data_IF_648681357971
#
_entry.id   IF_648681357971
#
_cell.length_a   1.000
_cell.length_b   1.000
_cell.length_c   1.000
_cell.angle_alpha   90.00
_cell.angle_beta   90.00
_cell.angle_gamma   90.00
#
_symmetry.space_group_name_H-M   'P 1'
#
loop_
_entity.id
_entity.type
_entity.pdbx_description
1 polymer ?
#
# COMPACT_ATOMS: atom_id res chain seq x y z
N UNK A 1 -15.95 -5.80 -13.04
CA UNK A 1 -16.11 -6.84 -12.50
C UNK A 1 -15.66 -6.48 -11.10
N UNK A 2 -17.04 -6.40 -10.16
CA UNK A 2 -17.38 -5.74 -8.93
C UNK A 2 -17.21 -7.02 -7.85
N UNK A 3 -16.94 -8.59 -7.73
CA UNK A 3 -15.84 -9.08 -6.60
C UNK A 3 -14.09 -9.54 -7.58
N UNK A 4 -13.60 -8.86 -6.90
CA UNK A 4 -11.92 -8.36 -7.55
C UNK A 4 -10.69 -9.14 -6.37
N UNK A 5 -9.99 -9.44 -7.25
CA UNK A 5 -8.37 -10.19 -6.30
C UNK A 5 -8.21 -9.10 -5.99
N UNK A 6 -7.56 -8.65 -4.98
CA UNK A 6 -7.06 -7.31 -4.51
C UNK A 6 -5.56 -7.43 -3.39
N UNK A 7 -4.49 -6.70 -3.70
CA UNK A 7 -3.38 -7.20 -2.76
C UNK A 7 -2.31 -5.84 -2.23
N UNK A 8 -1.83 -5.85 -1.56
CA UNK A 8 -0.52 -4.43 -1.48
C UNK A 8 0.47 -5.48 -0.84
N UNK A 9 1.67 -4.78 -1.58
CA UNK A 9 2.75 -4.70 -1.13
C UNK A 9 3.77 -3.33 -0.78
N UNK A 10 4.03 -3.65 0.43
CA UNK A 10 4.30 -2.41 1.48
C UNK A 10 6.19 -2.91 1.44
N UNK A 11 7.30 -1.87 1.44
CA UNK A 11 7.99 -1.71 1.96
C UNK A 11 8.57 -0.81 2.80
N UNK A 12 9.12 -1.33 3.75
CA UNK A 12 9.58 -0.22 4.98
C UNK A 12 10.81 0.23 5.39
N UNK A 13 11.22 1.55 5.68
CA UNK A 13 12.21 1.96 5.93
C UNK A 13 12.60 1.27 7.16
N UNK A 14 13.65 1.25 6.81
CA UNK A 14 14.91 0.81 8.39
C UNK A 14 15.73 1.61 8.77
N UNK A 15 15.93 1.82 10.41
CA UNK A 15 16.82 2.18 10.63
C UNK A 15 16.95 2.19 12.80
N UNK A 16 18.69 2.01 12.92
CA UNK A 16 18.64 1.85 14.41
C UNK A 16 19.51 2.90 14.70
N UNK A 17 19.35 3.18 16.31
CA UNK A 17 19.71 4.63 16.29
C UNK A 17 20.03 4.49 17.77
N UNK A 18 20.89 5.16 18.70
CA UNK A 18 21.65 5.26 19.99
C UNK A 18 22.16 6.76 19.97
N UNK A 19 21.37 7.14 20.70
CA UNK A 19 22.10 8.96 21.41
C UNK A 19 22.12 9.75 20.06
N UNK A 20 21.03 9.43 18.93
CA UNK A 20 20.85 10.57 18.15
C UNK A 20 21.59 9.87 16.52
N UNK A 21 22.52 8.99 16.94
CA UNK A 21 23.63 8.32 16.07
C UNK A 21 23.13 7.08 15.47
N UNK A 22 23.60 6.65 14.18
CA UNK A 22 23.28 5.50 13.51
C UNK A 22 24.35 4.34 14.11
N UNK A 23 23.36 3.26 14.81
CA UNK A 23 24.18 2.55 15.42
C UNK A 23 24.34 0.96 14.94
N UNK A 24 23.77 0.68 13.73
CA UNK A 24 23.91 -0.62 13.08
C UNK A 24 23.31 0.45 11.71
N UNK A 25 23.64 -0.61 10.41
CA UNK A 25 23.37 -0.50 9.18
C UNK A 25 22.53 -0.63 8.83
N UNK A 26 21.37 -0.39 7.82
CA UNK A 26 20.17 -1.25 7.69
C UNK A 26 20.27 -2.83 7.26
N UNK A 27 21.31 -3.17 6.77
CA UNK A 27 21.47 -4.64 6.65
C UNK A 27 21.46 -5.25 8.11
N UNK A 28 21.93 -4.61 8.65
CA UNK A 28 22.41 -5.58 10.17
C UNK A 28 21.43 -5.49 10.85
N UNK A 29 20.30 -4.26 10.84
CA UNK A 29 19.21 -4.51 11.61
C UNK A 29 18.13 -5.01 10.70
N UNK A 30 18.43 -5.42 9.77
CA UNK A 30 17.42 -6.42 8.43
C UNK A 30 17.33 -7.94 8.90
N UNK A 31 19.03 -8.37 9.24
CA UNK A 31 19.35 -9.51 9.88
C UNK A 31 19.02 -9.83 11.23
N UNK A 32 18.84 -8.74 12.42
CA UNK A 32 18.46 -8.94 13.38
C UNK A 32 17.05 -8.84 13.61
N UNK A 33 16.46 -8.28 12.55
CA UNK A 33 14.61 -8.72 12.32
C UNK A 33 14.45 -9.51 11.58
N UNK A 34 14.92 -10.18 10.89
CA UNK A 34 14.40 -11.51 10.27
C UNK A 34 15.07 -12.93 10.95
N UNK A 35 16.05 -13.05 11.87
CA UNK A 35 16.78 -13.64 12.31
C UNK A 35 15.67 -14.74 13.13
N UNK A 36 14.25 -14.25 13.51
CA UNK A 36 13.28 -15.16 13.75
C UNK A 36 12.85 -15.62 12.52
N UNK A 37 12.82 -14.98 11.38
CA UNK A 37 11.97 -15.45 9.90
C UNK A 37 12.85 -16.57 9.66
N UNK A 38 13.70 -16.47 9.41
CA UNK A 38 15.11 -17.90 8.87
C UNK A 38 14.98 -18.85 9.69
N UNK A 39 14.57 -18.82 11.12
CA UNK A 39 14.09 -20.08 11.90
C UNK A 39 12.67 -20.75 12.02
N UNK A 40 11.75 -19.72 11.20
CA UNK A 40 10.72 -20.21 10.90
C UNK A 40 10.88 -21.22 9.29
N UNK A 41 11.47 -20.55 8.78
CA UNK A 41 11.41 -21.10 6.91
C UNK A 41 12.53 -21.67 6.18
N UNK A 42 13.70 -21.21 6.98
CA UNK A 42 15.10 -21.38 6.52
C UNK A 42 15.34 -20.22 5.31
N UNK A 43 14.61 -19.26 5.41
CA UNK A 43 15.07 -18.24 4.35
C UNK A 43 14.37 -16.93 4.70
N UNK A 44 14.74 -16.02 4.39
CA UNK A 44 14.27 -14.63 4.42
C UNK A 44 13.04 -14.37 3.65
N UNK A 45 12.58 -14.96 2.98
CA UNK A 45 11.88 -14.85 2.14
C UNK A 45 10.64 -16.11 2.34
N UNK A 46 9.26 -15.89 3.10
CA UNK A 46 9.01 -17.19 3.60
C UNK A 46 7.09 -16.56 3.30
N UNK A 47 6.12 -17.47 3.54
CA UNK A 47 4.74 -17.25 3.82
C UNK A 47 4.34 -17.50 4.98
N UNK A 48 3.23 -16.95 5.47
CA UNK A 48 2.65 -16.63 6.53
C UNK A 48 1.89 -17.64 6.68
N UNK A 49 1.08 -18.09 8.27
CA UNK A 49 -0.37 -18.58 8.61
C UNK A 49 -1.55 -17.84 7.92
N UNK A 50 -1.09 -16.52 7.20
CA UNK A 50 -2.53 -15.86 7.67
C UNK A 50 -2.46 -15.38 5.89
N UNK A 51 -1.91 -16.14 5.19
CA UNK A 51 -1.64 -16.16 3.58
C UNK A 51 -0.53 -15.22 3.03
N UNK A 52 -0.10 -14.19 3.97
CA UNK A 52 0.83 -13.28 3.47
C UNK A 52 2.14 -13.81 2.65
N UNK A 53 2.89 -12.62 2.61
CA UNK A 53 4.60 -13.33 2.02
C UNK A 53 5.56 -11.80 2.69
N UNK A 54 6.22 -12.55 3.83
CA UNK A 54 6.86 -11.84 4.04
C UNK A 54 8.49 -12.01 3.77
N UNK A 55 9.37 -11.04 3.48
CA UNK A 55 11.03 -10.97 2.54
C UNK A 55 11.70 -9.76 2.75
N UNK A 56 12.83 -9.69 2.28
CA UNK A 56 13.72 -8.72 2.43
C UNK A 56 13.62 -8.76 0.99
N UNK A 57 13.72 -7.12 0.57
CA UNK A 57 13.64 -7.06 -1.21
C UNK A 57 14.80 -6.03 -1.03
N UNK A 58 14.83 -5.98 -2.44
CA UNK A 58 16.51 -5.00 -3.04
C UNK A 58 16.50 -3.75 -1.79
N UNK A 59 18.29 -3.40 -1.09
CA UNK A 59 18.34 -2.52 -0.39
C UNK A 59 17.91 -2.96 0.92
N UNK A 60 17.42 -4.45 1.15
CA UNK A 60 17.14 -4.50 2.69
C UNK A 60 16.39 -4.66 3.84
N UNK A 61 14.69 -3.86 2.47
CA UNK A 61 13.98 -3.17 3.06
C UNK A 61 13.56 -4.30 3.73
N UNK A 62 12.67 -4.79 4.67
CA UNK A 62 11.74 -5.17 5.39
C UNK A 62 10.44 -5.42 4.22
N UNK A 63 9.94 -5.94 3.58
CA UNK A 63 8.99 -6.10 2.64
C UNK A 63 7.34 -7.25 2.85
N UNK A 64 5.93 -6.72 3.39
CA UNK A 64 5.10 -7.63 3.30
C UNK A 64 4.29 -6.98 2.26
N UNK A 65 3.91 -8.59 1.71
CA UNK A 65 3.09 -8.33 0.57
C UNK A 65 1.46 -9.08 1.34
N UNK A 66 0.40 -8.47 1.38
CA UNK A 66 -0.96 -8.99 1.80
C UNK A 66 -1.10 -10.27 1.37
N UNK A 67 -2.29 -10.96 2.04
CA UNK A 67 -3.00 -11.89 1.20
C UNK A 67 -3.62 -11.49 0.27
N UNK A 68 -3.94 -12.38 -0.47
CA UNK A 68 -5.13 -12.51 -1.67
C UNK A 68 -6.55 -12.23 -1.31
N UNK A 69 -7.17 -10.68 -0.94
CA UNK A 69 -8.12 -10.08 -0.57
C UNK A 69 -9.41 -9.79 -1.47
N UNK A 70 -10.37 -10.18 -1.33
CA UNK A 70 -11.34 -9.97 -2.36
C UNK A 70 -12.91 -8.94 -1.42
N UNK A 71 -12.36 -8.55 -0.45
CA UNK A 71 -13.21 -7.41 0.19
C UNK A 71 -11.82 -6.33 0.25
N UNK A 72 -12.34 -5.31 0.62
CA UNK A 72 -11.81 -3.86 0.49
C UNK A 72 -11.52 -3.77 2.24
N UNK A 73 -12.11 -3.67 3.05
CA UNK A 73 -12.26 -3.56 4.58
C UNK A 73 -10.90 -4.79 5.31
N UNK A 74 -11.22 -6.22 4.24
CA UNK A 74 -10.88 -7.28 4.25
C UNK A 74 -8.91 -6.63 4.05
N UNK A 75 -9.06 -6.76 3.05
CA UNK A 75 -7.38 -5.89 2.93
C UNK A 75 -6.96 -4.62 3.25
N UNK A 76 -7.40 -3.73 4.32
CA UNK A 76 -7.22 -2.88 5.37
C UNK A 76 -6.60 -3.66 5.95
N UNK A 77 -7.75 -4.57 7.00
CA UNK A 77 -6.87 -5.12 7.80
C UNK A 77 -5.63 -5.98 7.59
N UNK A 78 -5.35 -6.65 6.72
CA UNK A 78 -4.29 -7.30 6.22
C UNK A 78 -3.20 -6.66 6.12
N UNK A 79 -2.95 -5.27 5.34
CA UNK A 79 -2.31 -4.56 5.02
C UNK A 79 -1.80 -3.93 7.09
N UNK A 80 -2.95 -3.23 7.32
CA UNK A 80 -2.68 -2.91 9.38
C UNK A 80 -1.64 -4.77 10.12
N UNK A 81 -2.40 -5.94 10.05
CA UNK A 81 -1.53 -6.49 10.24
C UNK A 81 -0.20 -7.27 9.87
N UNK A 82 0.36 -6.90 8.73
CA UNK A 82 1.43 -6.61 8.39
C UNK A 82 2.38 -5.50 9.21
N UNK A 83 2.11 -4.42 9.57
CA UNK A 83 2.75 -3.61 10.74
C UNK A 83 3.10 -4.07 11.92
N UNK A 84 1.59 -4.99 12.37
CA UNK A 84 1.54 -6.09 13.78
C UNK A 84 2.93 -6.77 13.45
N UNK A 85 2.80 -7.47 12.65
CA UNK A 85 3.83 -8.34 12.58
C UNK A 85 5.33 -8.18 12.50
N UNK A 86 5.33 -7.03 11.74
CA UNK A 86 7.18 -6.36 11.69
C UNK A 86 7.18 -5.66 12.83
N UNK A 87 6.15 -5.07 13.94
CA UNK A 87 6.37 -4.40 15.08
C UNK A 87 6.54 -5.44 16.38
N UNK A 88 6.38 -6.61 15.64
CA UNK A 88 6.98 -7.82 17.00
C UNK A 88 8.48 -7.91 16.06
N UNK A 89 8.22 -8.74 15.37
CA UNK A 89 9.79 -8.29 14.80
C UNK A 89 10.63 -7.39 15.18
N UNK A 90 10.41 -6.13 15.58
CA UNK A 90 11.08 -5.00 16.10
C UNK A 90 11.34 -5.25 17.21
N UNK A 91 10.81 -5.47 18.29
CA UNK A 91 10.54 -6.07 19.81
C UNK A 91 11.46 -7.15 20.18
N UNK A 92 11.60 -8.20 19.67
CA UNK A 92 12.15 -8.86 19.14
C UNK A 92 13.24 -8.58 19.35
N UNK A 93 13.38 -8.03 17.78
CA UNK A 93 15.50 -7.58 18.08
C UNK A 93 15.25 -6.54 18.39
N UNK A 94 15.29 -5.72 19.17
CA UNK A 94 15.55 -4.64 20.30
C UNK A 94 16.23 -5.44 21.87
N UNK A 95 14.50 -6.20 22.14
CA UNK A 95 15.39 -7.26 23.20
C UNK A 95 17.01 -8.01 23.19
N UNK A 96 16.74 -8.51 21.54
CA UNK A 96 18.31 -9.57 21.47
C UNK A 96 19.39 -8.65 21.45
N UNK A 97 19.07 -7.61 20.82
CA UNK A 97 20.76 -6.14 21.18
C UNK A 97 20.46 -5.81 22.61
N UNK A 98 19.69 -5.96 23.23
CA UNK A 98 19.80 -5.11 24.62
C UNK A 98 20.60 -6.85 25.05
N UNK A 99 20.26 -8.18 24.95
CA UNK A 99 20.79 -9.36 25.25
C UNK A 99 22.60 -9.12 25.37
N UNK A 100 22.52 -8.89 24.03
CA UNK A 100 23.95 -8.87 23.39
C UNK A 100 24.84 -7.56 23.91
N UNK A 101 23.98 -6.89 24.86
CA UNK A 101 24.89 -5.54 25.61
C UNK A 101 24.64 -4.52 24.11
N UNK A 102 23.93 -4.15 22.99
CA UNK A 102 24.25 -3.46 21.76
C UNK A 102 23.07 -2.41 22.87
N UNK A 103 23.32 -1.17 22.87
CA UNK A 103 22.00 -0.14 23.28
C UNK A 103 21.84 0.21 21.15
N UNK A 104 20.52 0.04 21.47
CA UNK A 104 20.06 0.86 20.10
C UNK A 104 18.14 1.17 20.08
N UNK A 105 17.91 1.79 19.55
CA UNK A 105 16.50 2.00 19.75
C UNK A 105 16.34 1.71 17.77
N UNK A 106 15.54 0.52 17.29
CA UNK A 106 15.58 0.18 15.96
C UNK A 106 13.64 1.12 15.79
N UNK A 107 13.77 1.40 14.58
CA UNK A 107 12.53 2.28 13.58
C UNK A 107 12.10 1.51 12.70
N UNK A 108 10.90 1.11 12.35
CA UNK A 108 10.20 0.86 11.08
C UNK A 108 9.44 2.04 10.43
N UNK A 109 9.46 2.52 9.27
CA UNK A 109 8.57 3.42 8.35
C UNK A 109 7.88 2.80 7.32
N UNK A 110 6.33 2.92 7.55
CA UNK A 110 5.64 2.88 6.41
C UNK A 110 5.34 4.47 5.44
N UNK A 111 6.58 4.82 4.60
CA UNK A 111 6.70 5.94 4.14
C UNK A 111 7.31 5.22 3.03
N UNK A 112 7.79 6.37 1.54
CA UNK A 112 8.48 5.81 0.58
C UNK A 112 9.70 6.92 0.02
N UNK A 113 10.05 6.95 1.01
CA UNK A 113 11.62 7.90 1.13
C UNK A 113 12.30 8.09 2.37
N UNK A 114 13.50 8.11 2.32
CA UNK A 114 14.74 8.24 3.47
C UNK A 114 15.28 9.36 3.29
N UNK A 115 16.04 10.04 4.25
CA UNK A 115 16.60 10.99 4.24
C UNK A 115 17.83 11.25 3.39
N UNK A 116 18.19 10.20 2.88
CA UNK A 116 19.56 10.53 1.74
C UNK A 116 18.80 10.49 0.13
N UNK A 117 17.37 10.75 0.28
CA UNK A 117 16.95 10.82 -1.15
C UNK A 117 16.24 9.59 -1.77
N UNK A 118 16.45 8.15 -1.32
CA UNK A 118 16.23 6.97 -1.59
C UNK A 118 14.71 7.01 -1.57
N UNK A 119 14.59 6.16 -2.68
CA UNK A 119 13.14 5.75 -2.33
C UNK A 119 12.46 4.28 -2.55
N UNK A 120 11.46 3.80 -1.97
CA UNK A 120 10.86 2.57 -1.44
C UNK A 120 9.43 2.25 -1.91
N UNK A 121 8.70 1.43 -2.41
CA UNK A 121 7.07 1.22 -2.78
C UNK A 121 6.08 0.95 -1.52
N UNK A 122 5.55 1.50 -2.23
CA UNK A 122 3.89 0.80 -1.79
C UNK A 122 3.27 0.06 -3.37
N UNK A 123 3.22 -0.70 -3.18
CA UNK A 123 2.62 -1.37 -4.82
C UNK A 123 1.12 -1.78 -4.48
N UNK A 124 0.04 -1.28 -5.84
CA UNK A 124 -1.50 -2.01 -5.64
C UNK A 124 -0.94 -3.16 -6.29
N UNK A 125 -1.80 -4.18 -6.24
CA UNK A 125 -2.47 -5.78 -7.21
C UNK A 125 -3.51 -5.33 -7.59
N UNK A 126 -4.24 -5.33 -8.79
CA UNK A 126 -5.43 -5.73 -8.87
C UNK A 126 -5.56 -6.77 -9.98
N UNK A 127 -6.43 -7.79 -9.84
CA UNK A 127 -6.71 -8.64 -10.87
C UNK A 127 -7.57 -8.32 -12.13
N UNK A 128 -7.77 -8.33 -12.61
CA UNK A 128 -8.29 -8.24 -14.19
C UNK A 128 -8.36 -9.00 -15.26
N UNK A 129 -9.84 -8.83 -15.83
CA UNK A 129 -10.25 -10.01 -16.79
C UNK A 129 -8.81 -9.77 -17.93
N UNK A 130 -8.70 -10.53 -18.71
CA UNK A 130 -7.62 -11.10 -19.84
C UNK A 130 -8.60 -10.43 -21.03
N UNK A 131 -9.97 -10.39 -21.16
CA UNK A 131 -10.73 -10.10 -21.97
C UNK A 131 -10.67 -8.62 -22.04
N UNK A 132 -10.59 -8.23 -23.75
CA UNK A 132 -10.59 -6.71 -23.72
C UNK A 132 -8.50 -6.24 -24.34
N UNK A 133 -8.67 -5.02 -24.52
CA UNK A 133 -7.71 -4.36 -24.90
C UNK A 133 -6.82 -3.67 -23.59
N UNK A 134 -5.73 -4.43 -23.05
CA UNK A 134 -4.75 -3.58 -21.90
C UNK A 134 -4.83 -1.70 -22.53
N UNK A 135 -4.38 -1.72 -23.26
CA UNK A 135 -4.77 0.12 -23.84
C UNK A 135 -5.26 0.44 -22.94
N UNK A 136 -6.35 0.40 -23.56
CA UNK A 136 -7.87 0.99 -22.99
C UNK A 136 -7.69 0.92 -21.50
N UNK A 137 -7.18 0.46 -20.81
CA UNK A 137 -7.31 0.09 -19.09
C UNK A 137 -6.12 1.14 -18.58
N UNK A 138 -5.05 0.72 -19.37
CA UNK A 138 -4.02 2.27 -19.34
C UNK A 138 -4.55 3.71 -19.66
N UNK A 139 -5.11 3.88 -20.45
CA UNK A 139 -5.22 4.81 -21.00
C UNK A 139 -6.08 5.83 -20.39
N UNK A 140 -7.20 4.94 -19.81
CA UNK A 140 -8.19 5.70 -18.84
C UNK A 140 -7.69 5.70 -17.42
N UNK A 141 -6.72 4.51 -16.91
CA UNK A 141 -6.89 4.73 -15.45
C UNK A 141 -4.96 5.49 -15.68
N UNK A 142 -4.27 5.81 -16.41
CA UNK A 142 -3.04 6.76 -16.18
C UNK A 142 -3.54 8.31 -15.84
N UNK A 143 -4.11 9.08 -16.49
CA UNK A 143 -4.60 10.28 -15.58
C UNK A 143 -5.46 10.47 -14.38
N UNK A 144 -6.32 9.01 -14.22
CA UNK A 144 -6.59 8.98 -12.82
C UNK A 144 -5.47 8.88 -11.64
N UNK A 145 -4.76 7.93 -12.02
CA UNK A 145 -3.61 7.36 -11.17
C UNK A 145 -2.48 8.73 -11.12
N UNK A 146 -2.27 9.60 -12.01
CA UNK A 146 -1.34 10.82 -11.34
C UNK A 146 -2.09 11.66 -10.83
N UNK A 147 -3.16 12.12 -10.72
CA UNK A 147 -3.75 12.79 -10.18
C UNK A 147 -4.55 12.08 -9.03
N UNK A 148 -4.55 11.03 -8.73
CA UNK A 148 -5.06 10.31 -7.19
C UNK A 148 -4.52 10.63 -5.77
N UNK A 149 -3.31 11.55 -6.08
CA UNK A 149 -2.55 11.61 -5.19
C UNK A 149 -3.44 12.86 -4.26
N UNK A 150 -3.86 13.47 -5.16
CA UNK A 150 -5.10 14.40 -4.74
C UNK A 150 -5.84 14.05 -3.29
N UNK A 151 -6.32 13.23 -3.29
CA UNK A 151 -7.21 12.18 -2.70
C UNK A 151 -6.43 11.25 -1.52
N UNK A 152 -5.22 10.77 -2.05
CA UNK A 152 -4.65 9.97 -1.22
C UNK A 152 -3.14 9.71 -0.87
N UNK A 153 -2.73 10.90 -1.00
CA UNK A 153 -1.22 11.28 -0.69
C UNK A 153 -1.01 10.88 1.07
N UNK A 154 0.51 10.67 1.12
CA UNK A 154 1.07 10.29 2.46
C UNK A 154 1.34 12.11 2.68
N UNK A 155 1.70 12.81 2.05
CA UNK A 155 2.41 13.95 2.32
C UNK A 155 3.83 14.23 2.95
N UNK A 156 4.46 14.88 1.81
CA UNK A 156 6.00 15.19 2.08
C UNK A 156 6.12 16.45 2.41
N UNK A 157 7.69 17.48 3.39
CA UNK A 157 8.09 18.18 3.30
C UNK A 157 9.27 17.85 2.44
N UNK A 158 9.21 18.73 0.63
CA UNK A 158 10.29 18.45 0.28
C UNK A 158 11.13 19.92 0.54
N UNK A 159 12.50 19.54 0.39
CA UNK A 159 13.37 20.94 0.52
C UNK A 159 14.28 21.09 -0.86
N UNK A 160 13.89 22.21 -1.65
CA UNK A 160 14.24 22.49 -2.89
C UNK A 160 15.07 23.71 -2.58
N UNK A 161 16.26 23.80 -3.56
CA UNK A 161 16.63 25.03 -3.53
C UNK A 161 16.28 26.03 -2.87
N UNK A 162 15.04 26.17 -3.59
CA UNK A 162 14.55 27.94 -3.04
C UNK A 162 13.78 28.23 -1.73
N UNK A 163 13.27 27.32 -1.73
CA UNK A 163 12.76 26.77 -0.22
C UNK A 163 11.56 25.46 0.13
N UNK A 164 11.50 25.31 1.70
CA UNK A 164 10.90 23.95 1.90
C UNK A 164 9.70 24.06 1.87
N UNK A 165 9.22 22.80 0.52
CA UNK A 165 7.47 23.27 -0.10
C UNK A 165 6.79 21.65 0.58
N UNK A 166 5.70 21.80 1.06
CA UNK A 166 4.42 20.56 1.52
C UNK A 166 4.06 20.38 0.02
N UNK A 167 4.26 18.83 -0.25
CA UNK A 167 3.93 18.15 -1.23
C UNK A 167 2.70 16.72 -0.89
N UNK A 168 1.81 16.32 -1.68
CA UNK A 168 1.06 15.83 -1.55
C UNK A 168 1.41 14.48 -1.49
N UNK A 169 2.87 13.80 -2.66
CA UNK A 169 3.15 12.15 -2.43
C UNK A 169 4.33 12.34 -2.14
N UNK A 170 4.55 11.39 -1.75
CA UNK A 170 6.30 11.57 -1.11
C UNK A 170 7.26 10.95 -2.83
N UNK A 171 5.85 9.67 -3.39
CA UNK A 171 6.62 9.28 -4.86
C UNK A 171 6.50 10.15 -5.80
N UNK A 172 5.89 10.88 -5.84
CA UNK A 172 5.91 11.70 -7.37
C UNK A 172 7.79 11.79 -8.25
N UNK A 173 7.96 12.91 -6.93
CA UNK A 173 9.87 12.54 -6.87
C UNK A 173 10.69 11.74 -8.04
N UNK A 174 10.16 10.56 -7.73
CA UNK A 174 10.70 9.24 -7.80
C UNK A 174 10.12 8.58 -9.02
N UNK A 175 8.96 8.66 -9.83
CA UNK A 175 8.40 8.47 -10.60
C UNK A 175 9.24 8.60 -12.49
N UNK A 176 9.37 7.69 -12.72
CA UNK A 176 10.19 8.07 -14.30
C UNK A 176 9.14 7.78 -15.48
N UNK A 177 9.12 6.49 -15.45
CA UNK A 177 7.88 6.25 -17.14
C UNK A 177 6.62 6.43 -16.57
N UNK A 178 5.69 6.11 -17.88
CA UNK A 178 4.14 6.03 -17.26
C UNK A 178 3.80 4.86 -17.17
N UNK A 179 4.29 4.15 -18.19
CA UNK A 179 4.21 2.14 -18.61
C UNK A 179 5.45 1.77 -18.81
N UNK A 180 5.55 0.49 -18.17
CA UNK A 180 6.47 -0.05 -18.29
C UNK A 180 7.41 -1.42 -17.03
N UNK A 181 7.99 -2.29 -17.57
CA UNK A 181 7.92 -3.84 -17.02
C UNK A 181 8.73 -3.94 -15.81
N UNK A 182 9.79 -2.88 -15.88
CA UNK A 182 10.90 -2.77 -14.83
C UNK A 182 10.28 -2.28 -13.40
N UNK A 183 10.46 -2.60 -12.15
CA UNK A 183 9.96 -1.76 -11.27
C UNK A 183 11.34 -1.17 -10.63
N UNK A 184 12.32 -1.52 -10.83
CA UNK A 184 13.57 -0.64 -9.57
C UNK A 184 14.54 0.55 -10.23
N UNK A 185 14.57 -0.12 -12.21
CA UNK A 185 15.25 1.39 -12.80
C UNK A 185 14.72 2.13 -13.56
N UNK A 186 13.10 2.47 -13.92
CA UNK A 186 12.12 3.18 -14.52
C UNK A 186 10.90 3.15 -13.63
N UNK A 187 10.82 2.55 -12.29
CA UNK A 187 9.90 2.76 -12.11
C UNK A 187 8.30 3.66 -12.41
N UNK A 188 7.91 2.59 -13.61
CA UNK A 188 6.65 3.10 -13.93
C UNK A 188 5.92 3.37 -13.32
N UNK A 189 4.19 4.09 -13.82
CA UNK A 189 3.25 4.13 -12.78
C UNK A 189 2.72 3.18 -13.10
N UNK A 190 1.93 2.26 -14.03
CA UNK A 190 1.57 0.94 -14.65
C UNK A 190 2.54 0.03 -14.64
N UNK A 191 2.80 -0.71 -14.26
CA UNK A 191 3.94 -2.11 -14.07
C UNK A 191 3.17 -3.52 -15.56
N UNK A 192 3.36 -3.55 -16.30
CA UNK A 192 3.00 -4.23 -17.54
C UNK A 192 3.72 -5.80 -17.44
N UNK A 193 4.10 -6.04 -16.27
CA UNK A 193 5.04 -7.73 -16.31
C UNK A 193 3.29 -8.85 -16.38
N UNK A 194 3.36 -9.70 -17.26
CA UNK A 194 2.33 -10.57 -17.71
C UNK A 194 2.89 -11.52 -15.82
N UNK A 195 2.23 -11.30 -14.44
CA UNK A 195 2.74 -12.35 -13.92
C UNK A 195 1.58 -12.50 -12.97
N UNK A 196 0.05 -12.96 -13.64
CA UNK A 196 -0.84 -12.74 -13.29
C UNK A 196 -1.32 -13.86 -11.92
N UNK A 197 0.08 -14.35 -11.64
CA UNK A 197 -0.68 -15.78 -10.12
C UNK A 197 -1.66 -16.19 -10.26
N UNK A 198 -2.39 -16.45 -11.60
CA UNK A 198 -3.75 -16.77 -11.85
C UNK A 198 -3.92 -17.64 -13.18
N UNK A 199 -5.29 -18.35 -13.39
CA UNK A 199 -4.86 -18.82 -14.96
C UNK A 199 -4.66 -17.75 -15.78
N UNK A 200 -3.58 -17.92 -16.78
CA UNK A 200 -3.02 -16.99 -17.74
C UNK A 200 -4.00 -17.05 -18.60
N UNK A 201 -5.31 -17.92 -18.96
CA UNK A 201 -6.16 -17.58 -20.03
C UNK A 201 -7.28 -16.61 -19.30
N UNK A 202 -7.09 -16.75 -18.40
CA UNK A 202 -8.57 -16.12 -17.92
C UNK A 202 -8.51 -14.45 -17.18
N UNK A 203 -6.94 -14.18 -16.68
CA UNK A 203 -6.64 -13.25 -15.82
C UNK A 203 -5.51 -12.66 -16.24
N UNK A 204 -4.73 -11.41 -15.47
CA UNK A 204 -3.68 -10.34 -15.52
C UNK A 204 -3.99 -9.75 -14.15
N UNK A 205 -2.73 -9.45 -13.83
CA UNK A 205 -1.99 -8.96 -12.62
C UNK A 205 -2.15 -6.98 -12.82
N UNK A 206 -2.78 -6.50 -12.71
CA UNK A 206 -2.53 -5.03 -12.77
C UNK A 206 -1.50 -4.88 -11.83
N UNK A 207 0.04 -4.23 -11.70
CA UNK A 207 0.76 -3.56 -10.78
C UNK A 207 0.73 -2.52 -11.30
N UNK A 208 0.68 -1.72 -9.77
CA UNK A 208 0.82 -0.09 -9.79
C UNK A 208 1.41 0.31 -8.92
N UNK A 209 2.56 1.34 -9.16
CA UNK A 209 3.56 1.75 -8.32
C UNK A 209 3.61 3.10 -7.98
N UNK A 210 3.17 3.57 -8.06
CA UNK A 210 2.71 5.14 -8.00
C UNK A 210 1.89 5.57 -6.60
N UNK A 211 1.46 5.18 -6.18
CA UNK A 211 0.47 5.00 -4.61
C UNK A 211 2.07 5.81 -3.35
N UNK A 212 1.31 6.11 -2.81
CA UNK A 212 2.58 6.19 -1.27
C UNK A 212 1.58 5.39 -0.61
N UNK A 213 2.81 5.04 0.52
CA UNK A 213 2.20 4.34 2.07
C UNK A 213 1.71 5.60 2.64
N UNK A 214 0.44 4.44 3.17
CA UNK A 214 -0.66 5.14 4.07
C UNK A 214 -0.67 4.67 5.30
N UNK A 215 -0.87 5.30 6.32
CA UNK A 215 -1.29 5.15 7.88
C UNK A 215 -2.54 5.16 8.36
N UNK A 216 -3.11 5.95 7.42
CA UNK A 216 -4.95 6.13 7.97
C UNK A 216 -5.47 5.00 7.05
N UNK A 217 -6.19 4.10 7.96
CA UNK A 217 -6.58 3.20 7.56
C UNK A 217 -8.30 3.45 6.58
N UNK A 218 -8.10 4.67 6.39
CA UNK A 218 -9.21 5.42 5.29
C UNK A 218 -8.75 6.14 4.44
N UNK A 219 -7.23 6.50 4.31
CA UNK A 219 -6.87 6.90 3.25
C UNK A 219 -6.56 5.62 2.38
N UNK A 220 -6.11 4.42 2.66
CA UNK A 220 -5.87 2.87 2.43
C UNK A 220 -7.05 2.74 1.18
N UNK A 221 -8.26 2.70 2.20
CA UNK A 221 -9.15 2.35 1.58
C UNK A 221 -9.82 3.52 0.53
N UNK A 222 -9.61 4.45 0.55
CA UNK A 222 -9.82 5.40 -0.23
C UNK A 222 -9.12 5.01 -1.57
N UNK A 223 -7.97 4.87 -1.46
CA UNK A 223 -6.46 4.69 -2.20
C UNK A 223 -7.08 3.61 -3.31
N UNK A 224 -7.10 2.25 -2.89
CA UNK A 224 -7.48 1.06 -3.56
C UNK A 224 -9.21 0.96 -4.06
N UNK A 225 -9.75 1.56 -3.37
CA UNK A 225 -11.46 1.14 -3.73
C UNK A 225 -11.38 2.22 -4.23
N UNK A 226 -11.02 3.56 -5.12
CA UNK A 226 -11.09 4.25 -5.90
C UNK A 226 -10.72 3.65 -7.01
N UNK A 227 -9.31 3.36 -7.54
CA UNK A 227 -8.93 2.29 -8.20
C UNK A 227 -9.61 1.20 -8.91
N UNK A 228 -10.37 0.52 -7.60
CA UNK A 228 -11.09 -0.96 -8.03
C UNK A 228 -12.15 -0.18 -8.72
N UNK A 229 -13.05 0.67 -8.53
CA UNK A 229 -14.40 1.00 -8.68
C UNK A 229 -14.01 1.56 -9.97
N UNK A 230 -12.98 2.09 -10.49
CA UNK A 230 -12.80 3.07 -11.91
C UNK A 230 -12.22 1.60 -12.83
N UNK A 231 -11.57 0.31 -12.31
CA UNK A 231 -11.36 -0.48 -13.01
C UNK A 231 -12.78 -1.56 -13.03
N UNK A 232 -13.11 -1.50 -12.45
CA UNK A 232 -15.02 -1.96 -12.61
C UNK A 232 -15.56 -1.32 -13.54
N UNK A 233 -15.74 0.16 -14.10
CA UNK A 233 -16.47 0.82 -14.77
C UNK A 233 -15.77 1.12 -16.11
N UNK A 234 -14.06 0.83 -16.44
CA UNK A 234 -13.99 0.52 -17.42
C UNK A 234 -14.28 -0.89 -17.96
N UNK A 235 -14.05 -1.75 -16.96
CA UNK A 235 -14.56 -3.23 -17.25
C UNK A 235 -16.10 -3.71 -17.55
N UNK A 236 -16.98 -2.32 -17.32
CA UNK A 236 -18.66 -2.15 -17.28
C UNK A 236 -18.61 -1.44 -18.99
N UNK A 237 -17.67 -0.87 -19.52
CA UNK A 237 -17.54 -0.14 -20.88
C UNK A 237 -18.24 1.58 -20.48
N UNK A 238 -18.22 1.80 -19.49
CA UNK A 238 -18.11 3.38 -19.35
C UNK A 238 -17.65 4.08 -19.96
N UNK A 239 -18.10 4.86 -20.58
CA UNK A 239 -17.45 5.92 -21.11
C UNK A 239 -16.90 6.83 -20.15
N UNK A 240 -15.36 7.28 -20.61
CA UNK A 240 -14.50 8.58 -19.60
C UNK A 240 -14.70 9.58 -21.07
N UNK A 241 -14.14 10.54 -20.40
CA UNK A 241 -13.91 12.38 -21.00
C UNK A 241 -11.90 11.53 -21.63
N UNK A 242 -11.31 12.11 -21.95
CA UNK A 242 -10.19 11.84 -22.92
C UNK A 242 -9.23 12.94 -22.23
N UNK A 243 -8.63 12.59 -21.05
CA UNK A 243 -7.92 13.03 -20.44
C UNK A 243 -5.99 12.52 -20.59
N UNK A 244 -5.91 12.28 -21.52
CA UNK A 244 -4.91 11.57 -22.13
C UNK A 244 -3.83 12.73 -21.90
N UNK A 245 -2.49 12.80 -21.35
CA UNK A 245 -1.71 13.59 -20.83
C UNK A 245 -0.52 13.69 -21.76
N UNK A 246 -0.09 15.16 -21.54
CA UNK A 246 0.79 15.31 -23.06
C UNK A 246 2.43 14.31 -21.85
N UNK A 247 2.53 14.90 -21.17
CA UNK A 247 3.83 14.13 -20.21
C UNK A 247 3.36 13.42 -18.89
N UNK A 248 2.71 11.84 -18.52
CA UNK A 248 2.76 11.46 -17.24
C UNK A 248 3.52 12.37 -16.14
N UNK A 249 5.04 12.05 -16.33
CA UNK A 249 6.13 12.49 -15.93
C UNK A 249 6.41 13.90 -15.13
N UNK A 250 6.09 14.72 -16.07
CA UNK A 250 5.88 16.23 -15.67
C UNK A 250 4.38 16.51 -14.99
N UNK A 251 3.45 16.11 -15.37
CA UNK A 251 2.52 16.17 -14.58
C UNK A 251 2.16 14.92 -13.43
N UNK A 252 2.41 14.36 -12.88
CA UNK A 252 2.65 13.78 -11.74
C UNK A 252 3.27 14.96 -10.47
N UNK A 253 4.64 15.51 -10.83
CA UNK A 253 5.32 16.56 -10.06
C UNK A 253 4.61 17.40 -10.11
N UNK A 254 3.77 18.13 -11.16
CA UNK A 254 3.28 19.62 -10.86
C UNK A 254 1.96 19.29 -10.34
N UNK A 255 1.42 18.19 -10.22
CA UNK A 255 -0.01 17.94 -9.12
C UNK A 255 0.50 17.67 -8.24
N UNK A 256 1.96 16.97 -7.49
CA UNK A 256 2.47 16.70 -6.06
C UNK A 256 2.71 18.21 -5.22
N UNK A 257 2.74 19.11 -6.25
CA UNK A 257 3.42 20.56 -5.66
C UNK A 257 2.18 21.50 -5.96
N UNK A 258 1.38 20.85 -5.80
CA UNK A 258 -0.29 21.71 -5.72
C UNK A 258 -0.90 21.43 -5.11
N UNK A 259 -1.04 21.78 -3.39
CA UNK A 259 -2.22 20.77 -2.54
C UNK A 259 -3.82 22.05 -2.80
N UNK A 260 -3.84 22.95 -3.97
CA UNK A 260 -5.20 23.71 -4.42
C UNK A 260 -5.87 22.27 -5.47
N UNK A 261 -5.20 21.29 -6.46
CA UNK A 261 -5.50 20.82 -6.92
C UNK A 261 -6.27 21.97 -8.40
N UNK A 262 -5.44 23.26 -8.32
CA UNK A 262 -6.46 24.14 -9.67
C UNK A 262 -5.24 24.16 -11.07
N UNK A 263 -3.99 23.63 -10.18
CA UNK A 263 -2.82 24.31 -11.33
C UNK A 263 -3.22 23.07 -12.56
N UNK A 264 -3.35 23.64 -13.77
CA UNK A 264 -3.48 23.07 -15.19
C UNK A 264 -2.33 21.92 -15.51
N UNK A 265 -2.94 20.56 -15.97
CA UNK A 265 -1.57 19.99 -16.79
C UNK A 265 -1.79 19.76 -18.26
N UNK A 266 -1.03 19.50 -18.45
CA UNK A 266 -1.18 19.94 -20.37
C UNK A 266 -1.77 18.42 -20.91
N UNK A 267 -2.65 18.38 -21.19
CA UNK A 267 -2.89 17.35 -22.10
C UNK A 267 -2.84 17.07 -23.66
N UNK A 268 -2.99 15.60 -24.01
CA UNK A 268 -2.66 15.35 -25.27
C UNK A 268 -3.60 16.54 -26.12
N UNK A 269 -3.02 16.93 -27.14
CA UNK A 269 -3.38 17.37 -28.41
C UNK A 269 -3.22 19.24 -27.80
N UNK A 270 -2.94 19.62 -26.91
CA UNK A 270 -2.85 21.11 -25.91
C UNK A 270 -3.98 21.39 -25.32
N UNK A 271 -4.64 20.50 -25.41
CA UNK A 271 -5.88 20.98 -23.68
C UNK A 271 -5.10 20.65 -22.42
N UNK A 272 -6.10 21.89 -21.46
CA UNK A 272 -5.89 21.54 -20.00
C UNK A 272 -6.42 21.44 -19.61
N UNK A 273 -5.89 20.48 -18.18
CA UNK A 273 -7.18 20.20 -17.23
C UNK A 273 -6.87 20.38 -15.94
N UNK A 274 -7.18 21.07 -14.54
CA UNK A 274 -6.79 20.75 -12.95
C UNK A 274 -6.60 19.07 -12.80
N UNK A 275 -5.77 18.96 -12.06
CA UNK A 275 -6.05 17.92 -10.87
C UNK A 275 -7.17 17.15 -10.61
N UNK A 276 -7.75 18.31 -10.08
CA UNK A 276 -9.08 18.76 -9.43
C UNK A 276 -10.18 18.11 -10.90
N UNK A 277 -9.90 18.70 -11.77
CA UNK A 277 -11.44 18.86 -12.93
C UNK A 277 -11.26 17.23 -13.32
N UNK A 278 -10.05 16.83 -13.47
CA UNK A 278 -9.88 15.02 -13.92
C UNK A 278 -10.69 14.21 -12.62
N UNK A 279 -10.14 14.33 -11.50
CA UNK A 279 -10.53 13.70 -10.24
C UNK A 279 -12.10 13.89 -10.13
N UNK A 280 -12.77 15.11 -10.56
CA UNK A 280 -14.14 15.42 -10.35
C UNK A 280 -14.94 14.92 -11.27
N UNK A 281 -14.26 14.50 -12.70
CA UNK A 281 -15.03 13.69 -13.76
C UNK A 281 -15.12 12.61 -13.36
N UNK A 282 -13.61 11.72 -12.88
CA UNK A 282 -14.07 10.07 -12.30
C UNK A 282 -14.97 10.24 -11.34
N UNK A 283 -14.75 10.79 -10.75
CA UNK A 283 -16.23 10.75 -9.28
C UNK A 283 -17.47 11.09 -10.02
N UNK A 284 -17.28 12.31 -10.52
CA UNK A 284 -19.26 12.07 -11.51
C UNK A 284 -19.83 10.47 -11.75
N UNK A 285 -18.77 9.97 -12.96
CA UNK A 285 -19.02 8.72 -13.04
C UNK A 285 -18.99 7.56 -12.13
N UNK A 286 -18.22 7.54 -11.28
CA UNK A 286 -18.15 6.77 -10.05
C UNK A 286 -20.01 6.82 -9.50
N UNK A 287 -20.44 8.41 -9.03
CA UNK A 287 -22.02 8.43 -8.79
C UNK A 287 -22.65 7.90 -9.69
N UNK A 288 -22.70 8.23 -10.77
CA UNK A 288 -23.54 7.59 -11.78
C UNK A 288 -23.32 6.38 -11.88
N UNK A 289 -22.33 5.43 -11.83
CA UNK A 289 -22.33 4.01 -12.05
C UNK A 289 -22.90 2.99 -10.78
N UNK A 290 -22.81 4.02 -9.56
CA UNK A 290 -23.40 3.35 -8.49
C UNK A 290 -25.08 3.61 -8.54
N UNK A 291 -26.22 4.50 -9.29
CA UNK A 291 -27.27 4.25 -9.20
C UNK A 291 -27.73 2.74 -9.78
N UNK A 292 -26.92 2.18 -10.46
CA UNK A 292 -27.45 1.44 -11.65
C UNK A 292 -26.67 -0.26 -10.94
N UNK A 293 -25.73 -0.38 -9.93
CA UNK A 293 -25.06 -1.44 -9.37
C UNK A 293 -25.74 -1.75 -7.86
N UNK A 294 -25.38 -2.90 -7.79
CA UNK A 294 -26.07 -2.91 -6.56
C UNK A 294 -25.61 -2.61 -5.26
N UNK A 295 -26.21 -2.51 -4.06
CA UNK A 295 -25.99 -1.31 -2.99
C UNK A 295 -25.19 -1.97 -2.31
N UNK A 296 -23.53 -1.32 -1.92
CA UNK A 296 -22.60 -1.98 -1.23
C UNK A 296 -22.22 -0.76 -0.56
N UNK A 297 -22.39 -1.40 0.55
CA UNK A 297 -21.45 0.01 1.71
C UNK A 297 -20.09 0.25 2.38
N UNK A 298 -19.23 -0.41 1.45
CA UNK A 298 -18.14 0.02 1.39
C UNK A 298 -17.74 0.86 0.06
N UNK A 299 -18.21 0.53 -1.70
CA UNK A 299 -18.45 1.33 -2.30
C UNK A 299 -18.48 2.58 -1.81
N UNK A 300 -20.16 2.65 -1.47
CA UNK A 300 -20.75 3.86 -1.23
C UNK A 300 -19.54 4.77 0.00
N UNK A 301 -19.25 4.31 1.14
CA UNK A 301 -18.24 4.75 2.09
C UNK A 301 -17.19 5.31 0.86
N UNK A 302 -16.99 4.70 0.22
CA UNK A 302 -15.63 4.94 -0.83
C UNK A 302 -15.64 6.67 -1.71
N UNK A 303 -16.69 6.21 -2.25
CA UNK A 303 -17.54 7.68 -3.15
C UNK A 303 -18.04 8.86 -2.38
N UNK A 304 -18.45 8.78 -1.13
CA UNK A 304 -18.66 9.61 -0.38
C UNK A 304 -17.58 10.22 0.42
N UNK A 305 -16.67 9.19 0.82
CA UNK A 305 -15.43 10.39 1.15
C UNK A 305 -14.49 11.01 0.01
N UNK A 306 -14.60 10.39 -1.07
CA UNK A 306 -13.85 11.01 -2.39
C UNK A 306 -14.54 12.25 -2.68
N UNK A 307 -15.72 11.89 -2.53
CA UNK A 307 -16.56 13.20 -2.87
C UNK A 307 -16.30 14.56 -1.89
N UNK A 308 -16.26 13.52 -0.62
CA UNK A 308 -16.18 14.86 0.19
C UNK A 308 -14.64 15.47 0.48
N UNK A 309 -13.96 14.79 -0.59
CA UNK A 309 -12.12 15.23 -0.21
C UNK A 309 -11.96 16.00 -1.66
N UNK A 310 -12.74 15.95 -2.43
CA UNK A 310 -12.67 16.70 -3.64
C UNK A 310 -13.56 18.42 -3.15
N UNK A 311 -14.44 17.99 -2.44
CA UNK A 311 -15.00 19.59 -2.21
C UNK A 311 -14.11 20.11 -0.76
N UNK A 312 -13.27 19.33 -0.16
CA UNK A 312 -12.50 19.71 0.46
C UNK A 312 -11.29 20.59 -0.33
N UNK A 313 -10.67 20.05 -1.10
CA UNK A 313 -9.91 20.42 -2.36
C UNK A 313 -10.18 22.07 -2.62
N UNK A 314 -11.74 22.07 -2.97
CA UNK A 314 -12.31 22.73 -4.05
C UNK A 314 -12.22 24.20 -3.06
N UNK A 315 -13.20 24.10 -1.91
CA UNK A 315 -12.80 24.66 -1.07
C UNK A 315 -11.58 25.42 -0.11
N UNK A 316 -10.45 24.57 -0.15
CA UNK A 316 -10.00 24.82 0.86
C UNK A 316 -9.63 24.47 1.80
N UNK A 317 -11.08 24.04 2.60
CA UNK A 317 -11.53 23.90 3.97
C UNK A 317 -11.36 22.05 4.08
N UNK A 318 -10.86 21.50 4.72
CA UNK A 318 -10.70 20.41 4.92
C UNK A 318 -11.06 19.67 6.44
N UNK A 319 -11.47 20.50 7.39
CA UNK A 319 -12.46 19.88 8.20
C UNK A 319 -12.80 18.71 8.84
N UNK A 320 -13.66 18.69 7.31
CA UNK A 320 -14.62 17.49 7.49
C UNK A 320 -13.62 16.02 6.59
N UNK A 321 -12.57 16.13 6.89
CA UNK A 321 -11.55 15.09 6.27
C UNK A 321 -10.24 14.92 6.67
N UNK A 322 -9.93 16.06 7.84
CA UNK A 322 -8.55 16.15 8.77
C UNK A 322 -8.12 15.17 9.37
N UNK A 323 -9.08 14.22 9.80
CA UNK A 323 -8.92 12.62 10.47
C UNK A 323 -8.64 11.92 9.78
N UNK A 324 -9.08 11.72 8.44
CA UNK A 324 -9.46 10.55 7.50
C UNK A 324 -8.42 10.62 6.34
N UNK A 325 -7.59 11.73 6.11
CA UNK A 325 -6.36 11.74 4.77
C UNK A 325 -5.11 11.70 5.25
N UNK A 326 -4.36 11.42 5.05
CA UNK A 326 -2.99 11.20 5.75
C UNK A 326 -2.00 12.56 5.16
N UNK A 327 -2.14 13.12 4.11
CA UNK A 327 -1.40 14.32 3.93
C UNK A 327 -2.15 15.40 4.45
N UNK A 328 -3.95 15.31 5.03
CA UNK A 328 -4.14 16.51 5.11
C UNK A 328 -4.28 16.62 7.06
N UNK A 329 -4.02 15.18 7.72
CA UNK A 329 -3.82 15.06 8.89
C UNK A 329 -2.37 15.62 9.10
N UNK A 330 -1.64 15.12 8.55
CA UNK A 330 -0.05 15.57 8.88
C UNK A 330 0.15 17.32 8.66
N UNK A 331 -0.57 18.01 7.83
CA UNK A 331 -0.34 19.52 6.84
C UNK A 331 -1.24 19.66 8.91
N UNK A 332 -2.32 19.45 9.09
CA UNK A 332 -2.92 19.94 10.36
C UNK A 332 -1.96 19.94 11.83
N UNK A 333 -0.93 18.46 11.51
CA UNK A 333 -0.09 18.63 12.66
C UNK A 333 1.38 19.58 12.33
N UNK A 334 2.03 19.66 11.33
CA UNK A 334 2.54 20.60 11.09
C UNK A 334 1.76 22.21 11.35
N UNK A 335 0.71 22.57 11.07
CA UNK A 335 0.37 23.94 10.90
C UNK A 335 0.44 24.07 12.60
N UNK A 336 -0.13 23.04 13.72
CA UNK A 336 -0.15 23.39 14.31
C UNK A 336 1.00 23.78 15.29
N UNK A 337 2.30 22.95 14.75
CA UNK A 337 3.48 23.56 15.02
C UNK A 337 4.05 24.38 14.57
N UNK A 338 3.86 25.05 13.42
CA UNK A 338 4.28 26.45 12.86
C UNK A 338 3.03 27.51 14.07
N UNK A 339 2.08 27.23 14.33
CA UNK A 339 1.05 28.50 14.68
C UNK A 339 1.38 28.56 16.43
N UNK A 340 1.70 27.74 16.83
CA UNK A 340 2.24 27.15 18.52
C UNK A 340 3.90 27.86 18.46
N UNK A 341 4.68 27.32 18.11
CA UNK A 341 6.05 27.59 17.80
C UNK A 341 7.04 28.81 16.93
N UNK A 342 6.42 29.07 15.96
CA UNK A 342 6.74 30.09 15.26
C UNK A 342 7.95 29.63 13.99
N UNK A 343 7.45 27.37 13.86
CA UNK A 343 8.73 27.26 12.87
C UNK A 343 8.26 27.10 11.74
N UNK A 344 9.17 27.59 10.63
CA UNK A 344 9.05 27.56 9.54
C UNK A 344 8.63 25.99 8.64
N UNK A 345 8.89 25.89 7.37
CA UNK A 345 8.43 24.29 6.79
C UNK A 345 10.05 23.81 7.01
N UNK A 346 11.11 24.26 7.15
CA UNK A 346 12.11 23.66 6.79
C UNK A 346 13.02 23.37 8.24
N UNK A 347 12.17 24.16 9.30
CA UNK A 347 12.78 23.17 10.29
C UNK A 347 12.99 21.97 10.80
N UNK A 348 13.69 21.30 11.44
CA UNK A 348 14.41 20.21 11.76
C UNK A 348 13.14 19.42 12.52
N UNK A 349 13.07 19.99 13.31
CA UNK A 349 11.80 19.84 14.07
C UNK A 349 10.44 19.25 13.29
N UNK A 350 10.20 19.65 12.18
CA UNK A 350 9.03 19.65 11.06
C UNK A 350 9.14 18.56 10.42
N UNK A 351 10.67 18.27 9.79
CA UNK A 351 11.16 16.89 9.25
C UNK A 351 11.03 16.01 10.17
N UNK A 352 11.49 16.04 11.80
CA UNK A 352 11.81 14.67 12.35
C UNK A 352 9.87 14.66 12.41
N UNK A 353 8.93 15.35 12.20
CA UNK A 353 7.78 15.03 12.20
C UNK A 353 7.06 14.07 11.03
N UNK A 354 7.39 14.56 10.22
CA UNK A 354 7.40 14.00 9.14
C UNK A 354 7.55 12.46 8.51
N UNK A 355 8.78 12.20 9.81
CA UNK A 355 9.71 11.08 9.28
C UNK A 355 8.71 9.94 10.65
N UNK A 356 8.46 10.94 11.87
CA UNK A 356 7.60 9.88 13.09
C UNK A 356 6.27 9.89 12.76
N UNK A 357 5.80 10.64 11.50
CA UNK A 357 4.14 10.04 11.12
C UNK A 357 4.31 8.65 10.96
N UNK A 358 5.09 8.07 10.01
CA UNK A 358 5.53 6.98 9.61
C UNK A 358 5.57 6.06 10.46
N UNK A 359 6.40 6.04 11.61
CA UNK A 359 6.73 4.95 12.64
C UNK A 359 5.58 4.23 13.15
N UNK A 360 6.02 2.79 12.79
CA UNK A 360 4.65 1.74 13.04
C UNK A 360 4.68 1.37 14.52
N UNK A 361 5.39 1.39 15.64
CA UNK A 361 5.82 1.33 16.59
C UNK A 361 4.83 1.69 17.50
N UNK A 362 3.99 1.56 17.86
CA UNK A 362 2.50 1.97 19.20
C UNK A 362 3.69 2.52 20.49
N UNK A 363 2.99 3.80 20.84
CA UNK A 363 3.17 4.02 21.92
C UNK A 363 4.41 5.38 21.34
N UNK A 364 5.17 4.98 20.22
CA UNK A 364 6.08 5.98 19.69
C UNK A 364 5.80 6.64 18.38
N UNK A 365 4.96 6.14 17.23
CA UNK A 365 4.27 7.17 16.36
C UNK A 365 4.02 8.09 16.57
N UNK A 366 3.92 9.24 15.59
CA UNK A 366 2.94 10.36 15.61
C UNK A 366 1.74 9.95 15.31
N UNK A 367 1.64 9.04 14.28
CA UNK A 367 0.52 8.20 13.91
C UNK A 367 -0.63 7.84 14.93
N UNK A 368 -0.08 6.77 15.56
CA UNK A 368 -0.49 5.48 16.79
C UNK A 368 -1.14 7.32 18.01
N UNK A 369 -0.15 7.72 17.99
CA UNK A 369 -0.48 8.62 18.88
C UNK A 369 -1.42 9.68 18.84
N UNK A 370 -1.76 9.87 17.84
CA UNK A 370 -2.96 11.09 16.99
C UNK A 370 -3.94 9.82 17.48
N UNK A 371 -3.93 8.53 16.80
CA UNK A 371 -5.10 7.60 16.66
C UNK A 371 -5.46 7.52 18.49
N UNK A 372 -4.95 7.01 19.10
CA UNK A 372 -5.55 6.97 20.60
C UNK A 372 -5.61 8.38 21.01
N UNK A 373 -5.45 9.29 20.75
CA UNK A 373 -5.96 10.94 21.31
C UNK A 373 -7.79 10.97 20.22
N UNK A 374 -8.15 10.26 19.85
CA UNK A 374 -9.29 9.90 18.91
C UNK A 374 -8.93 11.28 18.03
N UNK A 375 -8.01 11.29 16.95
CA UNK A 375 -7.62 12.33 16.29
C UNK A 375 -7.32 12.18 14.89
N UNK A 376 -7.69 11.09 14.64
CA UNK A 376 -7.93 10.00 13.41
C UNK A 376 -8.97 9.08 13.23
N UNK A 377 -9.81 8.66 12.04
CA UNK A 377 -10.70 7.93 12.16
C UNK A 377 -10.30 6.87 11.35
N UNK A 378 -11.23 5.69 12.10
CA UNK A 378 -10.82 4.29 11.81
C UNK A 378 -11.85 3.69 10.94
N UNK A 379 -11.74 2.80 10.60
CA UNK A 379 -12.94 2.23 9.53
C UNK A 379 -12.86 0.19 10.19
N UNK A 380 -11.75 -0.15 10.83
CA UNK A 380 -11.78 -1.54 11.48
C UNK A 380 -11.46 -1.26 12.66
N UNK A 381 -11.58 -2.61 13.55
CA UNK A 381 -11.18 -2.89 15.00
C UNK A 381 -9.79 -3.08 15.18
N UNK A 382 -9.26 -2.73 16.49
CA UNK A 382 -8.35 -3.93 16.59
C UNK A 382 -8.50 -5.39 16.66
N UNK A 383 -9.21 -5.59 17.06
CA UNK A 383 -9.55 -7.15 17.55
C UNK A 383 -9.41 -7.94 15.83
N UNK A 384 -10.09 -7.33 14.77
CA UNK A 384 -10.09 -7.57 13.35
C UNK A 384 -8.84 -7.42 13.01
N UNK A 385 -7.91 -6.81 13.15
CA UNK A 385 -6.69 -6.43 12.84
C UNK A 385 -5.52 -7.51 13.65
N UNK A 386 -5.76 -8.02 14.47
CA UNK A 386 -4.93 -8.73 15.76
C UNK A 386 -5.29 -10.20 14.91
N UNK A 387 -6.46 -10.89 14.71
CA UNK A 387 -7.12 -11.78 14.17
C UNK A 387 -6.40 -11.72 12.63
N UNK A 388 -6.48 -10.96 11.82
CA UNK A 388 -5.66 -11.01 10.61
C UNK A 388 -4.16 -11.28 10.59
N UNK A 389 -3.31 -11.33 11.91
CA UNK A 389 -2.00 -11.35 11.96
C UNK A 389 -1.91 -13.60 11.77
N UNK A 390 -2.84 -14.00 12.80
CA UNK A 390 -3.01 -15.55 12.03
C UNK A 390 -3.62 -16.13 11.38
N UNK A 391 -5.23 -15.44 10.93
CA UNK A 391 -5.77 -15.57 10.18
C UNK A 391 -6.21 -15.61 8.77
N UNK A 392 -5.50 -16.30 7.68
CA UNK A 392 -6.27 -15.68 6.32
C UNK A 392 -6.90 -15.01 5.96
N UNK A 393 -7.37 -14.49 4.79
CA UNK A 393 -8.54 -14.06 4.15
C UNK A 393 -9.78 -15.40 4.18
N UNK A 394 -10.95 -15.48 4.32
CA UNK A 394 -11.59 -17.29 4.24
C UNK A 394 -12.44 -17.12 2.68
N UNK A 395 -12.46 -16.30 1.77
CA UNK A 395 -12.92 -15.84 0.88
C UNK A 395 -12.13 -16.17 -0.38
N UNK A 396 -10.81 -16.45 -0.32
CA UNK A 396 -9.88 -16.50 -1.35
C UNK A 396 -9.07 -17.75 -0.94
N UNK A 397 -8.35 -18.41 -2.19
CA UNK A 397 -6.99 -18.93 -2.24
C UNK A 397 -6.28 -18.57 -1.21
N UNK A 398 -6.09 -17.84 -0.68
CA UNK A 398 -5.00 -17.66 0.98
C UNK A 398 -5.48 -18.13 1.85
N UNK A 399 -6.90 -18.74 2.08
CA UNK A 399 -6.98 -19.85 3.01
C UNK A 399 -6.60 -21.05 2.91
N UNK A 400 -6.32 -21.77 1.98
CA UNK A 400 -5.94 -22.92 1.45
C UNK A 400 -4.27 -23.00 1.34
N UNK A 401 -3.81 -21.93 1.31
CA UNK A 401 -2.06 -21.79 1.63
C UNK A 401 -2.10 -21.26 3.29
N UNK A 402 -3.33 -20.47 4.15
CA UNK A 402 -2.77 -20.87 5.86
C UNK A 402 -2.79 -21.93 6.06
N UNK A 403 -4.23 -22.35 5.79
CA UNK A 403 -4.58 -24.25 6.22
C UNK A 403 -3.08 -25.35 6.11
N UNK A 404 -2.65 -24.84 4.93
CA UNK A 404 -1.58 -25.89 4.37
C UNK A 404 -0.13 -25.99 5.28
N UNK A 405 -0.10 -24.17 5.37
CA UNK A 405 1.16 -23.52 6.08
C UNK A 405 1.20 -24.56 7.79
N UNK A 406 0.07 -24.00 8.54
CA UNK A 406 -0.24 -24.30 9.66
C UNK A 406 -0.29 -26.05 9.52
N UNK A 407 -0.92 -27.01 9.12
CA UNK A 407 -0.42 -28.04 8.98
C UNK A 407 1.01 -28.46 9.16
N UNK A 408 1.29 -28.30 8.40
CA UNK A 408 3.09 -28.38 7.78
C UNK A 408 3.90 -28.31 8.79
N UNK A 409 3.53 -26.69 9.40
CA UNK A 409 4.76 -26.70 10.84
C UNK A 409 4.06 -27.32 11.98
N UNK A 410 3.02 -27.72 11.96
CA UNK A 410 2.53 -28.44 13.45
C UNK A 410 2.93 -29.72 13.14
N UNK A 411 2.87 -30.41 11.87
CA UNK A 411 3.52 -31.93 11.85
C UNK A 411 4.85 -31.67 11.30
N UNK A 412 5.54 -30.78 11.59
CA UNK A 412 7.14 -30.31 11.54
C UNK A 412 7.96 -31.07 10.21
N UNK A 413 6.55 -31.02 9.20
CA UNK A 413 7.37 -31.37 7.51
C UNK A 413 7.95 -30.28 7.00
N UNK A 414 8.80 -30.61 6.38
CA UNK A 414 9.24 -29.70 5.18
C UNK A 414 8.61 -29.29 3.90
N UNK A 415 8.28 -27.98 3.36
CA UNK A 415 6.97 -28.00 2.57
C UNK A 415 7.72 -26.31 1.96
N UNK A 416 7.32 -25.89 0.39
CA UNK A 416 7.41 -25.12 -0.59
C UNK A 416 5.93 -24.61 -1.07
N UNK A 417 6.13 -23.02 -0.77
CA UNK A 417 4.57 -22.61 -1.14
C UNK A 417 4.98 -21.45 -2.23
N UNK A 418 4.22 -21.49 -3.18
CA UNK A 418 4.14 -19.81 -3.16
C UNK A 418 2.95 -19.58 -3.69
N UNK A 419 2.43 -18.20 -4.47
CA UNK A 419 1.06 -17.58 -4.67
C UNK A 419 0.32 -18.97 -5.01
N UNK A 420 0.52 -19.95 -6.00
CA UNK A 420 -0.51 -20.70 -6.91
C UNK A 420 0.32 -22.05 -6.42
N UNK A 421 1.18 -22.66 -5.85
CA UNK A 421 1.89 -23.90 -5.57
C UNK A 421 1.87 -24.58 -3.93
N UNK A 422 1.47 -25.22 -3.74
CA UNK A 422 1.16 -26.14 -2.09
C UNK A 422 2.24 -27.22 -2.13
N UNK A 423 3.60 -27.43 -2.07
CA UNK A 423 4.44 -29.17 -2.33
C UNK A 423 4.79 -29.04 -0.73
N UNK A 424 4.26 -30.40 -0.68
CA UNK A 424 5.26 -30.85 0.67
C UNK A 424 6.69 -31.62 -0.25
N UNK A 425 7.64 -31.24 0.79
CA UNK A 425 8.78 -32.08 0.45
C UNK A 425 9.61 -33.12 0.99
N UNK A 426 8.27 -34.41 0.57
CA UNK A 426 8.48 -35.44 1.07
C UNK A 426 9.15 -36.25 -0.18
N UNK A 427 9.34 -37.16 -0.35
CA UNK A 427 9.58 -38.54 -0.97
C UNK A 427 9.06 -38.86 -2.30
N UNK A 428 7.33 -38.09 -1.65
CA UNK A 428 6.79 -38.59 -3.22
C UNK A 428 6.40 -37.07 -3.81
N UNK A 429 7.32 -35.55 -3.45
CA UNK A 429 7.35 -34.68 -3.72
C UNK A 429 5.98 -33.75 -4.32
N UNK A 430 4.58 -34.18 -3.64
CA UNK A 430 3.40 -34.01 -3.25
C UNK A 430 3.32 -32.36 -3.94
N UNK A 431 2.54 -31.70 -4.57
CA UNK A 431 2.50 -30.53 -5.30
C UNK A 431 0.71 -30.36 -5.67
N UNK A 432 -0.23 -29.31 -5.65
CA UNK A 432 -1.45 -29.14 -5.95
C UNK A 432 -1.42 -27.51 -6.17
N UNK A 433 -1.91 -26.92 -7.25
CA UNK A 433 -2.03 -26.23 -8.11
C UNK A 433 -3.02 -25.31 -7.44
N UNK A 434 -2.93 -24.32 -6.56
CA UNK A 434 -4.44 -23.31 -6.86
C UNK A 434 -4.41 -22.23 -7.52
N UNK A 435 -4.81 -22.54 -8.98
CA UNK A 435 -4.83 -21.35 -9.89
C UNK A 435 -5.98 -20.14 -9.93
N UNK A 436 -7.19 -20.68 -9.28
CA UNK A 436 -8.23 -19.93 -9.16
C UNK A 436 -7.96 -19.06 -7.67
N UNK A 437 -7.67 -17.93 -7.79
CA UNK A 437 -7.69 -17.00 -6.58
C UNK A 437 -8.74 -17.09 -5.79
N UNK A 438 -9.74 -17.26 -6.37
CA UNK A 438 -11.40 -17.26 -5.90
C UNK A 438 -11.92 -18.16 -4.57
N UNK A 439 -11.08 -19.27 -5.14
CA UNK A 439 -11.81 -20.95 -4.33
C UNK A 439 -10.46 -20.81 -3.28
N UNK A 440 -11.66 -20.69 -2.31
CA UNK A 440 -11.24 -21.26 -0.77
C UNK A 440 -11.24 -22.69 -0.48
N UNK A 441 -11.78 -23.26 -0.92
CA UNK A 441 -11.82 -24.57 -0.64
C UNK A 441 -11.44 -25.67 -1.87
N UNK A 442 -10.61 -26.78 -1.87
CA UNK A 442 -9.97 -27.52 -2.29
C UNK A 442 -9.89 -28.90 -2.10
N UNK A 443 -10.17 -29.85 -2.62
CA UNK A 443 -10.07 -31.73 -1.94
C UNK A 443 -8.60 -32.06 -1.63
N UNK A 444 -8.10 -31.22 -3.20
CA UNK A 444 -6.65 -32.20 -3.17
C UNK A 444 -5.38 -31.40 -2.06
N UNK A 445 -5.96 -30.29 -1.88
CA UNK A 445 -5.14 -29.66 -0.80
C UNK A 445 -5.81 -30.40 0.60
N UNK A 446 -6.67 -30.46 0.96
CA UNK A 446 -7.05 -31.36 1.92
C UNK A 446 -6.71 -32.57 2.58
N UNK A 447 -6.92 -33.60 0.74
CA UNK A 447 -6.03 -34.76 1.31
C UNK A 447 -4.79 -34.55 1.01
N UNK A 448 -4.31 -33.40 0.71
CA UNK A 448 -2.69 -32.51 0.92
C UNK A 448 -2.58 -32.51 2.39
N UNK A 449 -3.22 -32.22 2.92
CA UNK A 449 -3.15 -32.05 5.00
C UNK A 449 -3.55 -33.06 5.70
N UNK A 450 -4.36 -34.03 5.02
CA UNK A 450 -4.87 -34.67 5.78
C UNK A 450 -4.06 -35.95 5.71
N UNK A 451 -2.70 -35.84 4.82
CA UNK A 451 -1.73 -36.52 4.81
C UNK A 451 -0.05 -36.44 5.29
N UNK A 452 -0.25 -35.25 6.36
CA UNK A 452 0.70 -34.69 7.33
C UNK A 452 0.95 -35.66 8.26
#
# INVERSE_FOLDING_TARGET
MQRRIMGIETEFGVTCTFHGHRRLSPDEVARYLFRRVVSWGRSSNVFLRNGARLYLDVGSHPEYATAECDNLIQLVNHDRAGERVLEELLIDAEQRLAEEGIGGDIYLFKNNTDSAGNSYGCHENFLVARAGEFSRISDVLLPFLVTRQLICGAGKVLQTPKAATFCLSQRAEHIWEGVSSATTRSRPIINTRDEPHADAEKYRRLHVIVGDSNMSESTTMLKVGTAALVLEMIEAGVSFRDFALDNPIRAIREVSHDVTGRRPVRLAGGRQASALDIQREYHARAVEHLQNRDPDPQVTQVVDLWGRMLDAVETQDFAKVDMEIDWVIKRKLFQRYQDRHGFELADPKIAQLDLAYHDIKRGRGVFDVLQRKGLVKRITEDETIEAAVDTPPQTTRAKLRGEFITAAQEAGRDFTVDWVHLKLNDQAQRTVLCKDPFRSVDERVERLIASM
#
